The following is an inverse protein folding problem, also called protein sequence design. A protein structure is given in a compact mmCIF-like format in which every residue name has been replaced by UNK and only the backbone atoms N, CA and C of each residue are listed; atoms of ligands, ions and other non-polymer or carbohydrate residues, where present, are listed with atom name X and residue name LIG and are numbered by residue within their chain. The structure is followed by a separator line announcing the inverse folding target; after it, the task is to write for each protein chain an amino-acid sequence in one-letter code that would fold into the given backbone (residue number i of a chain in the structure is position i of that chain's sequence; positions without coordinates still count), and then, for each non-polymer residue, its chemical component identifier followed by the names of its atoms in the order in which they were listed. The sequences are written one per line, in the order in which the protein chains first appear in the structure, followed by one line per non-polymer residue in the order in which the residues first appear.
data_IF_214779685590
#
_entry.id   IF_214779685590
#
_cell.length_a   1.000
_cell.length_b   1.000
_cell.length_c   1.000
_cell.angle_alpha   90.00
_cell.angle_beta   90.00
_cell.angle_gamma   90.00
#
_symmetry.space_group_name_H-M   'P 1'
#
loop_
_entity.id
_entity.type
_entity.pdbx_description
1 polymer ?
#
# COMPACT_ATOMS: atom_id res chain seq x y z
N UNK A 1 -26.42 46.22 30.65
CA UNK A 1 -26.99 44.52 30.60
C UNK A 1 -26.65 44.13 29.03
N UNK A 2 -27.37 44.92 27.73
CA UNK A 2 -26.92 44.70 26.67
C UNK A 2 -24.99 44.33 26.01
N UNK A 3 -24.32 45.43 26.69
CA UNK A 3 -22.71 45.46 26.40
C UNK A 3 -22.23 43.84 27.35
N UNK A 4 -22.60 43.77 28.06
CA UNK A 4 -21.84 42.58 28.97
C UNK A 4 -22.37 40.80 28.47
N UNK A 5 -23.50 41.68 28.00
CA UNK A 5 -23.59 40.30 27.26
C UNK A 5 -22.90 39.85 25.98
N UNK A 6 -22.81 40.62 25.38
CA UNK A 6 -21.69 40.93 23.97
C UNK A 6 -20.36 40.25 24.37
N UNK A 7 -19.88 41.00 25.41
CA UNK A 7 -18.28 40.85 25.70
C UNK A 7 -18.07 39.46 26.01
N UNK A 8 -18.88 38.24 26.61
CA UNK A 8 -19.06 37.44 26.60
C UNK A 8 -19.81 36.32 25.73
N UNK A 9 -19.90 36.55 24.76
CA UNK A 9 -19.67 35.97 23.55
C UNK A 9 -18.37 35.91 22.22
N UNK A 10 -17.97 37.44 22.43
CA UNK A 10 -16.28 37.48 22.07
C UNK A 10 -15.71 36.15 21.67
N UNK A 11 -15.38 35.51 22.81
CA UNK A 11 -14.33 34.07 23.19
C UNK A 11 -14.93 33.06 22.17
N UNK A 12 -16.09 32.99 22.31
CA UNK A 12 -17.11 31.81 21.78
C UNK A 12 -16.79 31.70 20.15
N UNK A 13 -16.75 33.44 19.57
CA UNK A 13 -16.76 33.93 18.25
C UNK A 13 -15.54 33.65 17.77
N UNK A 14 -14.33 33.86 18.33
CA UNK A 14 -12.78 33.79 18.28
C UNK A 14 -12.63 32.11 17.89
N UNK A 15 -13.18 31.40 18.94
CA UNK A 15 -12.75 29.79 18.89
C UNK A 15 -13.63 29.24 17.41
N UNK A 16 -14.69 29.53 17.33
CA UNK A 16 -15.37 29.46 16.14
C UNK A 16 -14.37 29.96 14.60
N UNK A 17 -13.77 30.73 14.51
CA UNK A 17 -12.55 31.31 13.53
C UNK A 17 -11.70 30.25 13.11
N UNK A 18 -11.34 29.29 13.64
CA UNK A 18 -9.99 28.58 13.68
C UNK A 18 -10.28 27.25 12.84
N UNK A 19 -10.45 26.93 11.79
CA UNK A 19 -10.38 25.88 11.09
C UNK A 19 -9.53 24.76 11.13
N UNK A 20 -9.94 24.03 12.60
CA UNK A 20 -8.69 23.03 12.57
C UNK A 20 -8.54 21.85 11.35
N UNK A 21 -7.79 22.02 10.23
CA UNK A 21 -7.03 21.26 9.42
C UNK A 21 -6.22 20.50 9.97
N UNK A 22 -6.35 19.42 11.05
CA UNK A 22 -5.26 18.69 11.38
C UNK A 22 -5.51 17.07 11.29
N UNK A 23 -6.54 17.10 10.23
CA UNK A 23 -6.20 15.53 9.32
C UNK A 23 -6.07 16.02 8.25
N UNK A 24 -4.83 15.40 7.66
CA UNK A 24 -4.52 15.50 6.18
C UNK A 24 -5.60 13.86 5.91
N UNK A 25 -5.91 13.69 4.56
CA UNK A 25 -7.16 12.43 4.34
C UNK A 25 -6.05 11.25 4.51
N UNK A 26 -6.36 10.17 5.71
CA UNK A 26 -6.13 8.83 5.77
C UNK A 26 -5.52 8.11 4.29
N UNK A 27 -6.18 8.72 3.32
CA UNK A 27 -6.40 8.33 2.12
C UNK A 27 -5.41 8.71 1.01
N UNK A 28 -4.30 9.98 1.45
CA UNK A 28 -3.69 10.32 0.76
C UNK A 28 -2.46 9.65 1.40
N UNK A 29 -2.26 9.60 3.07
CA UNK A 29 -1.29 9.35 3.37
C UNK A 29 -0.58 7.86 3.01
N UNK A 30 -2.10 6.66 2.67
CA UNK A 30 -1.92 5.47 2.45
C UNK A 30 -1.45 5.53 1.14
N UNK A 31 -2.04 6.71 0.10
CA UNK A 31 -1.20 6.11 -1.13
C UNK A 31 0.12 6.80 -1.02
N UNK A 32 0.86 7.43 -0.38
CA UNK A 32 1.90 8.07 -0.37
C UNK A 32 2.71 6.56 0.12
N UNK A 33 2.73 6.36 1.57
CA UNK A 33 3.16 5.17 1.85
C UNK A 33 3.07 3.77 1.32
N UNK A 34 1.87 3.58 0.54
CA UNK A 34 1.87 2.56 -0.91
C UNK A 34 2.96 2.60 -1.90
N UNK A 35 2.74 3.96 -2.43
CA UNK A 35 3.90 3.78 -3.29
C UNK A 35 4.95 4.10 -2.71
N UNK A 36 5.78 4.36 -1.93
CA UNK A 36 6.86 4.45 -1.48
C UNK A 36 7.66 2.90 -0.94
N UNK A 37 6.49 1.71 -0.78
CA UNK A 37 6.47 0.66 -0.26
C UNK A 37 6.65 -0.32 -1.80
N UNK A 38 6.21 0.03 -2.59
CA UNK A 38 6.22 -0.64 -4.09
C UNK A 38 7.13 -0.67 -4.42
N UNK A 39 7.77 1.17 -4.76
CA UNK A 39 9.27 1.56 -5.23
C UNK A 39 10.18 0.60 -4.60
N UNK A 40 10.17 0.59 -3.33
CA UNK A 40 11.11 -0.35 -2.51
C UNK A 40 11.22 -1.50 -2.47
N UNK A 41 10.15 -2.34 -2.86
CA UNK A 41 10.13 -3.43 -3.11
C UNK A 41 10.59 -3.88 -4.38
N UNK A 42 10.27 -3.11 -5.32
CA UNK A 42 11.05 -3.35 -6.72
C UNK A 42 11.80 -3.66 -6.98
N UNK A 43 12.56 -2.19 -6.42
CA UNK A 43 14.07 -2.18 -6.12
C UNK A 43 14.67 -3.30 -5.71
N UNK A 44 14.36 -3.59 -4.45
CA UNK A 44 14.92 -5.11 -3.51
C UNK A 44 14.73 -6.34 -4.42
N UNK A 45 13.78 -6.56 -5.12
CA UNK A 45 13.56 -7.46 -6.72
C UNK A 45 14.86 -7.21 -6.93
N UNK A 46 14.84 -6.05 -8.01
CA UNK A 46 15.68 -5.92 -9.29
C UNK A 46 17.07 -5.87 -8.65
N UNK A 47 17.66 -6.10 -7.27
CA UNK A 47 18.82 -5.65 -6.92
C UNK A 47 19.36 -7.25 -7.10
N UNK A 48 18.75 -7.94 -6.08
CA UNK A 48 19.07 -9.49 -5.61
C UNK A 48 19.40 -9.97 -7.06
N UNK A 49 20.79 -10.59 -7.18
CA UNK A 49 20.78 -11.73 -8.66
C UNK A 49 19.74 -12.52 -8.51
N UNK A 50 19.89 -12.99 -9.96
CA UNK A 50 18.89 -13.93 -10.09
C UNK A 50 19.28 -15.05 -9.78
N UNK A 51 20.47 -15.77 -9.79
CA UNK A 51 21.24 -17.04 -8.79
C UNK A 51 20.53 -17.16 -7.85
N UNK A 52 20.15 -16.32 -7.25
CA UNK A 52 19.80 -15.43 -5.38
C UNK A 52 18.70 -15.95 -5.26
N UNK A 53 17.73 -15.94 -6.17
CA UNK A 53 16.44 -15.66 -5.96
C UNK A 53 15.79 -17.04 -5.27
N UNK A 54 16.63 -17.99 -5.22
CA UNK A 54 16.39 -19.29 -4.11
C UNK A 54 16.99 -19.15 -2.94
N UNK A 55 17.29 -18.25 -2.56
CA UNK A 55 18.00 -18.15 -1.09
C UNK A 55 16.62 -17.80 -0.17
N UNK A 56 16.98 -18.61 0.81
CA UNK A 56 16.31 -19.04 1.97
C UNK A 56 17.07 -18.65 3.53
N UNK A 57 16.81 -17.53 4.20
CA UNK A 57 17.29 -17.54 5.51
C UNK A 57 17.35 -18.30 6.61
N UNK A 58 16.22 -19.70 6.75
CA UNK A 58 15.88 -20.47 7.31
C UNK A 58 15.58 -21.66 6.73
N UNK A 59 15.48 -23.50 7.15
CA UNK A 59 14.96 -24.45 6.52
C UNK A 59 13.17 -24.18 6.84
N UNK A 60 12.65 -22.76 6.98
CA UNK A 60 11.37 -22.97 7.48
C UNK A 60 10.75 -21.88 6.76
N UNK A 61 11.65 -21.17 6.41
CA UNK A 61 10.63 -19.61 6.00
C UNK A 61 11.31 -20.07 4.31
N UNK A 62 9.85 -18.90 3.38
CA UNK A 62 9.54 -19.60 2.11
C UNK A 62 11.31 -18.45 1.65
N UNK A 63 11.68 -19.05 0.18
CA UNK A 63 12.70 -18.45 -0.35
C UNK A 63 12.40 -16.99 -0.55
N UNK A 64 13.47 -16.32 -1.20
CA UNK A 64 12.94 -14.91 -1.28
C UNK A 64 12.37 -14.68 -3.15
N UNK A 65 12.39 -15.71 -3.97
CA UNK A 65 11.06 -15.96 -5.21
C UNK A 65 9.80 -16.49 -4.63
N UNK A 66 9.67 -16.77 -3.60
CA UNK A 66 8.43 -17.36 -3.04
C UNK A 66 7.57 -16.20 -2.08
N UNK A 67 8.59 -15.63 -1.62
CA UNK A 67 8.18 -14.22 -1.06
C UNK A 67 7.42 -13.44 -1.60
N UNK A 68 8.08 -12.88 -2.78
CA UNK A 68 7.78 -12.23 -3.71
C UNK A 68 6.77 -12.41 -4.92
N UNK A 69 6.49 -13.33 -5.00
CA UNK A 69 5.17 -14.19 -5.84
C UNK A 69 4.35 -14.33 -4.58
N UNK A 70 4.20 -14.56 -3.45
CA UNK A 70 3.23 -14.84 -2.32
C UNK A 70 2.90 -13.08 -2.21
N UNK A 71 3.47 -12.04 -2.29
CA UNK A 71 3.18 -11.14 -2.35
C UNK A 71 2.35 -10.08 -2.96
N UNK A 72 2.99 -11.01 -4.52
CA UNK A 72 1.88 -10.29 -5.75
C UNK A 72 0.74 -11.15 -5.81
N UNK A 73 1.30 -12.18 -5.64
CA UNK A 73 -0.53 -12.81 -5.46
C UNK A 73 -1.30 -12.64 -4.35
N UNK A 74 -1.25 -11.98 -3.06
CA UNK A 74 -1.40 -11.31 -2.17
C UNK A 74 -2.28 -9.90 -2.57
N UNK A 75 -1.61 -8.97 -3.36
CA UNK A 75 -1.66 -7.68 -3.58
C UNK A 75 -3.26 -8.22 -4.47
N UNK A 76 -2.83 -8.89 -5.69
CA UNK A 76 -4.20 -8.85 -6.30
C UNK A 76 -5.49 -9.23 -5.42
N UNK A 77 -5.09 -10.67 -4.80
CA UNK A 77 -6.77 -11.13 -4.27
C UNK A 77 -7.00 -10.12 -3.30
N UNK A 78 -6.12 -9.51 -2.48
CA UNK A 78 -6.71 -8.50 -1.58
C UNK A 78 -7.80 -7.58 -2.17
N UNK A 79 -7.13 -6.58 -3.42
CA UNK A 79 -8.03 -5.95 -3.95
C UNK A 79 -9.09 -6.42 -5.53
N UNK A 80 -8.80 -8.26 -5.57
CA UNK A 80 -10.01 -7.82 -6.14
C UNK A 80 -11.07 -8.56 -5.04
N UNK A 81 -10.83 -10.07 -4.49
CA UNK A 81 -11.73 -10.92 -4.42
C UNK A 81 -12.28 -10.44 -3.01
N UNK A 82 -11.25 -10.18 -2.43
CA UNK A 82 -11.70 -9.61 -0.77
C UNK A 82 -12.54 -8.18 -0.59
N UNK A 83 -11.87 -7.47 -1.68
CA UNK A 83 -12.70 -5.76 -1.61
C UNK A 83 -13.50 -5.36 -2.89
N UNK A 84 -13.29 -6.13 -4.14
CA UNK A 84 -14.03 -5.68 -4.79
C UNK A 84 -14.94 -7.01 -5.02
N UNK A 85 -14.83 -8.48 -4.47
CA UNK A 85 -15.33 -9.41 -4.73
C UNK A 85 -15.62 -10.01 -6.04
N UNK A 86 -14.71 -9.81 -7.41
CA UNK A 86 -14.10 -10.29 -8.17
C UNK A 86 -13.22 -11.58 -8.06
N UNK A 87 -13.32 -12.56 -8.70
CA UNK A 87 -12.28 -13.90 -8.41
C UNK A 87 -11.60 -13.76 -9.22
N UNK A 88 -10.41 -12.66 -9.57
CA UNK A 88 -9.45 -12.23 -10.02
C UNK A 88 -8.42 -13.06 -9.09
N UNK A 89 -7.55 -13.66 -9.60
CA UNK A 89 -6.15 -14.32 -8.49
C UNK A 89 -5.22 -14.55 -9.40
N UNK A 90 -3.72 -14.21 -8.34
CA UNK A 90 -2.81 -15.11 -9.00
C UNK A 90 -2.27 -15.70 -8.25
N UNK A 91 -2.09 -17.40 -8.92
CA UNK A 91 -1.79 -18.51 -8.17
C UNK A 91 -0.48 -18.19 -8.43
N UNK A 92 0.68 -17.79 -7.06
CA UNK A 92 1.95 -17.77 -6.87
C UNK A 92 2.25 -19.15 -7.41
N UNK A 93 1.81 -20.33 -6.48
CA UNK A 93 2.73 -21.14 -7.33
C UNK A 93 2.59 -22.12 -8.84
N UNK A 94 1.93 -21.55 -9.80
CA UNK A 94 1.59 -21.43 -11.22
C UNK A 94 2.10 -20.67 -11.68
N UNK A 95 2.97 -19.67 -11.19
CA UNK A 95 3.67 -18.53 -12.07
C UNK A 95 4.67 -18.10 -12.19
N UNK A 96 5.54 -17.82 -13.19
CA UNK A 96 7.07 -17.84 -13.40
C UNK A 96 7.86 -17.66 -12.47
N UNK A 97 9.07 -18.43 -13.15
CA UNK A 97 10.09 -18.82 -11.64
C UNK A 97 11.52 -17.76 -12.33
N UNK A 98 11.50 -17.25 -13.42
CA UNK A 98 12.58 -16.04 -13.71
C UNK A 98 12.58 -15.14 -12.58
N UNK A 99 13.64 -13.99 -13.08
CA UNK A 99 13.80 -12.78 -12.46
C UNK A 99 12.88 -11.89 -12.74
N UNK A 100 12.72 -11.94 -13.97
CA UNK A 100 12.01 -10.94 -15.02
C UNK A 100 10.69 -11.71 -14.81
N UNK A 101 10.14 -12.59 -14.91
CA UNK A 101 8.40 -13.08 -14.86
C UNK A 101 8.29 -12.62 -13.20
N UNK A 102 8.88 -12.65 -12.08
CA UNK A 102 8.70 -12.20 -10.74
C UNK A 102 8.46 -11.03 -10.42
N UNK A 103 9.73 -10.17 -11.57
CA UNK A 103 9.42 -8.33 -11.29
C UNK A 103 7.65 -8.21 -12.19
N UNK A 104 7.79 -8.61 -13.06
CA UNK A 104 6.31 -8.84 -14.20
C UNK A 104 5.01 -8.91 -13.48
N UNK A 105 4.95 -9.92 -12.62
CA UNK A 105 4.04 -10.29 -11.57
C UNK A 105 3.74 -9.37 -10.36
N UNK A 106 5.45 -8.69 -9.63
CA UNK A 106 4.97 -7.95 -8.58
C UNK A 106 4.33 -6.41 -9.13
N UNK A 107 5.28 -5.82 -10.44
CA UNK A 107 4.21 -4.83 -11.31
C UNK A 107 3.01 -5.08 -11.34
N UNK A 108 2.24 -6.00 -12.17
CA UNK A 108 0.82 -6.22 -12.28
C UNK A 108 0.04 -6.02 -10.61
N UNK A 109 0.92 -6.68 -9.54
CA UNK A 109 0.12 -6.67 -8.35
C UNK A 109 0.25 -5.49 -7.90
N UNK A 110 1.30 -4.84 -7.99
CA UNK A 110 1.12 -3.21 -7.57
C UNK A 110 0.39 -2.47 -8.16
N UNK A 111 -0.07 -2.70 -9.20
CA UNK A 111 -0.72 -2.04 -10.35
C UNK A 111 -2.22 -1.75 -9.77
N UNK A 112 -2.90 -2.98 -9.62
CA UNK A 112 -3.92 -3.33 -9.59
C UNK A 112 -4.40 -2.86 -8.01
N UNK A 113 -3.38 -2.35 -7.28
CA UNK A 113 -3.84 -1.17 -5.61
C UNK A 113 -3.82 0.28 -6.08
N UNK A 114 -2.83 0.76 -6.90
CA UNK A 114 -3.01 1.72 -7.78
C UNK A 114 -3.73 2.36 -8.90
N UNK A 115 -5.11 1.45 -8.81
CA UNK A 115 -6.01 2.12 -9.76
C UNK A 115 -6.28 3.71 -9.39
N UNK A 116 -6.04 4.40 -10.34
CA UNK A 116 -6.19 6.01 -10.17
C UNK A 116 -7.75 6.34 -10.18
N UNK A 117 -7.74 7.06 -8.88
CA UNK A 117 -9.24 8.10 -9.07
C UNK A 117 -8.65 9.17 -10.04
#
# INVERSE_FOLDING_TARGET
MKISLLLRLLPAMLLLSYSVDAQDSFLSDYKMKWKNAAAYTLEFAKAMPEDHYGYTPTAVEMTFREQLKHMAGNMVWLSSSYLDGSKTHIDPSKSGSTKKEIIAMLEKGICVCIADD
#
